data_IF_104679013817
#
_entry.id   IF_104679013817
#
_cell.length_a   1.000
_cell.length_b   1.000
_cell.length_c   1.000
_cell.angle_alpha   90.00
_cell.angle_beta   90.00
_cell.angle_gamma   90.00
#
_symmetry.space_group_name_H-M   'P 1'
#
loop_
_entity.id
_entity.type
_entity.pdbx_description
1 polymer ?
#
# COMPACT_ATOMS: atom_id res chain seq x y z
N UNK A 1 47.79 70.53 -15.26
CA UNK A 1 48.07 69.02 -14.58
C UNK A 1 46.37 68.88 -14.03
N UNK A 2 46.06 70.35 -13.56
CA UNK A 2 44.47 69.65 -12.58
C UNK A 2 43.16 69.08 -13.41
N UNK A 3 43.44 69.35 -14.50
CA UNK A 3 42.09 69.46 -15.61
C UNK A 3 42.62 67.64 -16.34
N UNK A 4 44.10 67.22 -16.35
CA UNK A 4 44.18 66.30 -16.50
C UNK A 4 43.54 64.82 -15.88
N UNK A 5 44.05 65.71 -14.16
CA UNK A 5 43.44 64.53 -13.23
C UNK A 5 41.88 64.32 -13.16
N UNK A 6 41.21 65.23 -13.62
CA UNK A 6 39.65 65.57 -13.40
C UNK A 6 39.10 64.35 -15.09
N UNK A 7 39.73 64.27 -15.97
CA UNK A 7 39.57 63.64 -16.90
C UNK A 7 39.97 62.06 -16.63
N UNK A 8 40.73 62.12 -15.80
CA UNK A 8 41.61 60.20 -15.81
C UNK A 8 39.94 59.88 -14.22
N UNK A 9 39.57 60.69 -13.73
CA UNK A 9 38.97 60.40 -12.25
C UNK A 9 37.34 59.94 -12.83
N UNK A 10 36.57 60.91 -14.50
CA UNK A 10 35.72 60.20 -15.20
C UNK A 10 35.79 58.99 -15.64
N UNK A 11 37.15 58.61 -16.22
CA UNK A 11 36.98 57.63 -16.77
C UNK A 11 36.82 56.30 -16.16
N UNK A 12 37.34 56.58 -14.57
CA UNK A 12 37.56 55.65 -13.87
C UNK A 12 36.01 54.99 -13.31
N UNK A 13 35.16 56.23 -13.26
CA UNK A 13 33.95 56.03 -12.69
C UNK A 13 33.06 54.93 -13.86
N UNK A 14 33.19 55.36 -15.25
CA UNK A 14 32.94 54.29 -16.44
C UNK A 14 32.79 53.31 -16.35
N UNK A 15 33.86 52.39 -15.92
CA UNK A 15 33.95 51.03 -15.64
C UNK A 15 33.22 50.22 -14.70
N UNK A 16 32.51 50.93 -13.23
CA UNK A 16 32.17 50.63 -12.65
C UNK A 16 30.93 49.62 -12.54
N UNK A 17 30.27 50.03 -13.68
CA UNK A 17 28.72 50.00 -14.11
C UNK A 17 28.25 48.31 -14.34
N UNK A 18 29.58 47.85 -14.88
CA UNK A 18 28.71 46.32 -15.17
C UNK A 18 29.15 45.35 -14.35
N UNK A 19 28.44 45.59 -13.02
CA UNK A 19 28.08 44.90 -11.98
C UNK A 19 26.92 44.08 -12.48
N UNK A 20 27.04 42.96 -13.37
CA UNK A 20 25.99 42.43 -13.73
C UNK A 20 25.24 41.70 -12.58
N UNK A 21 24.40 42.21 -12.10
CA UNK A 21 23.51 41.29 -11.51
C UNK A 21 22.53 39.85 -11.97
N UNK A 22 24.00 38.87 -12.11
CA UNK A 22 23.02 37.63 -12.13
C UNK A 22 22.65 37.57 -11.61
N UNK A 23 20.97 37.92 -11.20
CA UNK A 23 19.51 37.26 -10.97
C UNK A 23 19.71 35.88 -11.60
N UNK A 24 20.10 34.39 -11.46
CA UNK A 24 19.73 33.66 -11.82
C UNK A 24 18.43 33.33 -11.96
N UNK A 25 17.58 33.26 -13.14
CA UNK A 25 16.13 33.05 -13.05
C UNK A 25 16.30 31.89 -12.42
N UNK A 26 14.79 31.29 -11.26
CA UNK A 26 14.86 29.82 -11.01
C UNK A 26 13.68 29.57 -11.16
N UNK A 27 13.86 28.37 -11.92
CA UNK A 27 12.42 27.69 -12.48
C UNK A 27 12.16 25.87 -11.67
N UNK A 28 10.81 26.64 -10.63
CA UNK A 28 10.46 25.71 -9.74
C UNK A 28 9.65 24.74 -10.40
N UNK A 29 9.63 23.58 -10.93
CA UNK A 29 8.28 22.59 -11.01
C UNK A 29 8.33 21.56 -10.34
N UNK A 30 7.25 21.22 -10.18
CA UNK A 30 6.66 19.67 -9.75
C UNK A 30 6.76 18.38 -10.94
N UNK A 31 7.44 17.23 -10.85
CA UNK A 31 7.16 15.84 -11.90
C UNK A 31 6.36 15.08 -11.02
N UNK A 32 5.32 14.63 -11.78
CA UNK A 32 4.72 13.70 -11.39
C UNK A 32 4.31 12.58 -12.19
N UNK A 33 4.33 11.25 -11.59
CA UNK A 33 3.91 10.08 -12.36
C UNK A 33 3.06 9.65 -11.70
N UNK A 34 2.29 7.95 -12.32
CA UNK A 34 1.90 7.05 -11.92
C UNK A 34 1.89 6.08 -12.74
N UNK A 35 1.95 4.58 -12.39
CA UNK A 35 2.10 3.69 -13.13
C UNK A 35 1.24 2.70 -12.68
N UNK A 36 0.31 2.11 -13.32
CA UNK A 36 -0.91 0.67 -13.28
C UNK A 36 0.00 -0.53 -13.37
N UNK A 37 -0.36 -1.45 -12.89
CA UNK A 37 0.05 -2.41 -12.59
C UNK A 37 -0.60 -3.67 -12.20
N UNK A 38 -0.11 -5.12 -12.15
CA UNK A 38 -1.32 -6.03 -11.99
C UNK A 38 -0.81 -6.48 -10.77
N UNK A 39 -1.58 -7.04 -9.76
CA UNK A 39 -1.05 -7.43 -8.48
C UNK A 39 -0.73 -9.25 -8.74
N UNK A 40 0.64 -9.35 -7.94
CA UNK A 40 1.23 -10.57 -8.14
C UNK A 40 0.84 -11.65 -6.87
N UNK A 41 0.52 -10.62 -5.67
CA UNK A 41 -0.05 -11.42 -4.65
C UNK A 41 -1.10 -11.35 -4.16
N UNK A 42 -1.41 -12.66 -3.43
CA UNK A 42 -2.73 -12.82 -2.82
C UNK A 42 -2.76 -13.46 -1.71
N UNK A 43 -3.78 -12.74 -1.00
CA UNK A 43 -3.60 -12.81 0.35
C UNK A 43 -5.14 -13.10 1.20
N UNK A 44 -5.10 -14.28 1.53
CA UNK A 44 -6.17 -14.92 2.59
C UNK A 44 -5.97 -14.15 4.11
N UNK A 45 -6.65 -13.54 4.58
CA UNK A 45 -6.59 -13.08 5.76
C UNK A 45 -8.20 -13.76 6.69
N UNK A 46 -8.07 -14.79 7.53
CA UNK A 46 -9.20 -15.61 8.59
C UNK A 46 -9.44 -14.83 9.19
N UNK A 47 -10.24 -14.48 9.89
CA UNK A 47 -10.36 -14.19 11.48
C UNK A 47 -10.97 -14.54 12.19
N UNK A 48 -10.36 -15.61 13.39
CA UNK A 48 -10.96 -15.66 14.13
C UNK A 48 -10.88 -15.16 15.86
N UNK A 49 -11.94 -15.58 16.80
CA UNK A 49 -12.07 -15.39 17.51
C UNK A 49 -12.19 -16.43 18.85
N UNK A 50 -11.63 -16.33 19.76
CA UNK A 50 -11.46 -17.21 21.17
C UNK A 50 -12.03 -16.26 22.44
N UNK A 51 -12.88 -16.73 23.57
CA UNK A 51 -13.35 -16.17 24.26
C UNK A 51 -13.61 -17.26 25.48
N UNK A 52 -13.07 -16.29 26.36
CA UNK A 52 -12.87 -17.18 28.03
C UNK A 52 -13.32 -16.37 29.09
N UNK A 53 -13.52 -16.04 30.55
CA UNK A 53 -13.99 -15.73 31.49
C UNK A 53 -12.69 -15.28 32.00
N UNK A 54 -11.67 -16.56 32.11
CA UNK A 54 -10.03 -15.72 32.28
C UNK A 54 -9.01 -15.45 31.26
N UNK A 55 -8.22 -14.49 31.14
CA UNK A 55 -7.39 -14.02 30.99
C UNK A 55 -6.68 -14.97 30.20
N UNK A 56 -5.75 -15.09 30.99
CA UNK A 56 -4.82 -16.37 31.00
C UNK A 56 -5.09 -17.68 29.92
N UNK A 57 -6.05 -18.31 30.52
CA UNK A 57 -6.89 -19.23 29.67
C UNK A 57 -7.56 -18.29 28.21
N UNK A 58 -7.85 -18.18 28.20
CA UNK A 58 -8.29 -17.20 26.66
C UNK A 58 -7.06 -17.15 25.61
N UNK A 59 -5.67 -16.36 26.59
CA UNK A 59 -4.72 -16.23 25.88
C UNK A 59 -3.94 -17.60 25.48
N UNK A 60 -3.95 -18.70 26.01
CA UNK A 60 -3.63 -20.11 25.95
C UNK A 60 -4.35 -20.84 25.02
N UNK A 61 -5.56 -20.64 24.95
CA UNK A 61 -6.80 -21.30 23.80
C UNK A 61 -5.87 -20.44 22.99
N UNK A 62 -5.79 -19.35 22.52
CA UNK A 62 -5.71 -18.62 21.32
C UNK A 62 -4.69 -18.97 20.42
N UNK A 63 -3.58 -19.35 21.23
CA UNK A 63 -2.09 -20.16 20.51
C UNK A 63 -2.46 -21.20 20.27
N UNK A 64 -3.07 -21.70 21.38
CA UNK A 64 -3.18 -23.15 20.59
C UNK A 64 -4.32 -23.80 19.12
N UNK A 65 -5.56 -22.54 18.83
CA UNK A 65 -5.56 -22.33 18.08
C UNK A 65 -5.12 -21.69 16.51
N UNK A 66 -4.65 -21.04 17.19
CA UNK A 66 -3.32 -20.38 16.01
C UNK A 66 -2.51 -22.24 15.59
N UNK A 67 -1.71 -22.51 16.60
CA UNK A 67 -1.26 -23.76 16.05
C UNK A 67 -1.70 -24.58 15.03
N UNK A 68 -3.29 -25.02 15.51
CA UNK A 68 -4.41 -25.94 14.62
C UNK A 68 -4.83 -25.89 13.28
N UNK A 69 -4.56 -23.91 13.32
CA UNK A 69 -5.21 -23.76 11.83
C UNK A 69 -3.54 -23.51 11.33
N UNK A 70 -2.29 -23.24 11.54
CA UNK A 70 -1.20 -23.40 11.22
C UNK A 70 -0.68 -25.22 10.45
N UNK A 71 -1.15 -25.91 11.34
CA UNK A 71 -0.92 -27.13 11.07
C UNK A 71 -2.07 -27.87 10.16
N UNK A 72 -3.39 -27.28 9.97
CA UNK A 72 -3.93 -27.49 8.52
C UNK A 72 -3.55 -27.14 7.57
N UNK A 73 -3.18 -26.17 7.15
CA UNK A 73 -2.60 -25.55 6.00
C UNK A 73 -0.74 -26.10 5.21
N UNK A 74 -0.16 -26.34 6.90
CA UNK A 74 0.87 -27.20 6.47
C UNK A 74 0.78 -28.58 6.05
N UNK A 75 -0.02 -29.46 6.71
CA UNK A 75 -0.64 -30.81 6.18
C UNK A 75 -1.17 -31.03 5.05
N UNK A 76 -1.65 -29.35 4.80
CA UNK A 76 -2.28 -29.90 3.13
C UNK A 76 -1.37 -28.81 2.36
N UNK A 77 0.23 -29.25 2.42
CA UNK A 77 1.01 -28.99 1.70
C UNK A 77 1.30 -27.13 1.50
N UNK A 78 0.60 -26.33 2.22
CA UNK A 78 0.86 -24.94 2.30
C UNK A 78 2.11 -24.49 3.38
N UNK A 79 3.34 -24.10 2.47
CA UNK A 79 4.38 -23.78 3.26
C UNK A 79 4.27 -22.95 4.17
N UNK A 80 4.57 -22.82 5.39
CA UNK A 80 4.42 -22.32 6.67
C UNK A 80 4.87 -20.91 6.45
N UNK A 81 6.08 -20.76 5.84
CA UNK A 81 6.71 -18.95 5.46
C UNK A 81 5.83 -18.23 4.84
N UNK A 82 4.71 -18.80 4.41
CA UNK A 82 3.15 -18.13 3.58
C UNK A 82 2.38 -17.90 4.95
N UNK A 83 2.06 -18.93 5.99
CA UNK A 83 1.11 -18.65 6.55
C UNK A 83 1.95 -17.26 8.20
N UNK A 84 1.17 -16.09 8.15
CA UNK A 84 1.81 -15.36 8.78
C UNK A 84 0.45 -14.89 10.05
N UNK A 85 0.65 -14.67 11.41
CA UNK A 85 -0.26 -14.06 12.47
C UNK A 85 0.65 -12.88 12.64
N UNK A 86 0.51 -11.63 12.32
CA UNK A 86 1.31 -10.85 12.64
C UNK A 86 0.67 -9.83 13.88
N UNK A 87 -0.27 -10.20 14.44
CA UNK A 87 -0.64 -9.85 15.62
C UNK A 87 -1.99 -10.39 16.26
N UNK A 88 -2.17 -10.73 17.77
CA UNK A 88 -3.44 -10.42 17.97
C UNK A 88 -3.65 -10.26 19.58
N UNK A 89 -4.90 -9.48 19.70
CA UNK A 89 -5.14 -8.75 21.05
C UNK A 89 -6.46 -9.11 21.65
N UNK A 90 -6.22 -9.31 22.90
CA UNK A 90 -7.07 -9.68 23.71
C UNK A 90 -7.79 -8.45 24.59
N UNK A 91 -8.83 -8.74 24.39
CA UNK A 91 -9.45 -7.20 24.81
C UNK A 91 -10.92 -7.57 25.80
N UNK A 92 -11.23 -6.97 26.96
CA UNK A 92 -12.35 -7.12 27.72
C UNK A 92 -13.65 -7.03 27.12
N UNK A 93 -14.57 -8.43 27.13
CA UNK A 93 -16.03 -7.99 26.56
C UNK A 93 -16.83 -7.42 28.18
N UNK A 94 -17.54 -6.93 27.91
CA UNK A 94 -19.10 -6.36 28.64
C UNK A 94 -20.15 -6.55 27.66
N UNK A 95 -21.45 -7.03 28.46
CA UNK A 95 -22.17 -6.75 28.38
C UNK A 95 -23.22 -6.03 28.98
N UNK A 96 -24.53 -5.49 28.33
CA UNK A 96 -25.46 -4.51 28.61
C UNK A 96 -26.29 -5.47 29.83
N UNK A 97 -26.81 -5.21 31.06
CA UNK A 97 -27.66 -5.78 32.14
C UNK A 97 -28.64 -4.96 32.04
N UNK A 98 -29.74 -5.58 31.23
CA UNK A 98 -30.84 -4.25 31.36
C UNK A 98 -31.49 -3.94 32.85
N UNK A 99 -31.75 -5.16 33.40
CA UNK A 99 -31.96 -5.16 35.19
C UNK A 99 -31.01 -4.61 35.76
N UNK A 100 -29.80 -4.26 35.92
CA UNK A 100 -29.03 -3.49 36.48
C UNK A 100 -28.53 -2.06 35.98
N UNK A 101 -29.47 -1.93 34.49
CA UNK A 101 -29.13 -1.30 34.06
C UNK A 101 -27.25 -0.25 33.71
N UNK A 102 -26.63 -1.27 33.72
CA UNK A 102 -25.81 -1.01 33.74
C UNK A 102 -24.71 -2.15 32.37
N UNK A 103 -23.50 -1.87 31.87
CA UNK A 103 -22.51 -3.07 31.41
C UNK A 103 -22.21 -3.61 32.67
N UNK A 104 -21.77 -5.14 32.38
CA UNK A 104 -21.63 -6.14 33.27
C UNK A 104 -20.03 -6.43 32.29
N UNK A 105 -18.99 -7.08 33.34
CA UNK A 105 -18.44 -7.93 32.75
C UNK A 105 -18.50 -9.22 32.34
N UNK A 106 -18.41 -9.17 31.52
CA UNK A 106 -18.62 -11.08 30.24
C UNK A 106 -17.52 -11.49 30.08
N UNK A 107 -16.06 -11.42 30.32
CA UNK A 107 -14.86 -12.10 29.69
C UNK A 107 -14.30 -11.23 28.93
N UNK A 108 -13.02 -12.09 28.22
CA UNK A 108 -12.04 -11.68 27.54
C UNK A 108 -12.36 -12.31 26.19
N UNK A 109 -12.24 -12.00 24.80
CA UNK A 109 -12.18 -12.30 23.81
C UNK A 109 -10.96 -11.61 22.80
N UNK A 110 -10.51 -12.92 22.23
CA UNK A 110 -9.05 -12.52 21.70
C UNK A 110 -9.40 -12.44 19.91
N UNK A 111 -8.91 -11.38 19.40
CA UNK A 111 -8.97 -11.47 17.65
C UNK A 111 -7.67 -11.80 17.12
N UNK A 112 -8.09 -12.92 16.23
CA UNK A 112 -6.75 -13.52 16.18
C UNK A 112 -6.71 -13.44 14.49
N UNK A 113 -6.40 -12.71 13.65
CA UNK A 113 -6.08 -12.43 12.19
C UNK A 113 -4.86 -13.26 11.71
N UNK A 114 -5.62 -14.20 10.62
CA UNK A 114 -3.96 -15.28 10.03
C UNK A 114 -4.44 -15.07 9.38
N UNK A 115 -3.00 -14.97 8.33
CA UNK A 115 -2.95 -14.22 6.90
C UNK A 115 -1.54 -15.10 5.84
N UNK A 116 -2.61 -16.05 4.81
CA UNK A 116 -1.82 -16.51 4.14
C UNK A 116 -1.59 -16.09 3.00
N UNK A 117 -0.03 -15.57 2.54
CA UNK A 117 0.46 -14.67 1.18
C UNK A 117 0.59 -15.83 0.51
N UNK A 118 0.40 -15.29 -0.72
CA UNK A 118 0.99 -16.55 -2.28
C UNK A 118 1.00 -15.89 -3.34
N UNK A 119 1.71 -15.63 -4.30
CA UNK A 119 1.63 -15.63 -5.11
C UNK A 119 0.84 -16.45 -6.58
N UNK A 120 0.34 -15.74 -7.41
CA UNK A 120 -0.52 -15.47 -8.52
C UNK A 120 -0.59 -17.18 -9.27
N UNK A 121 -0.87 -17.84 -8.01
CA UNK A 121 -0.73 -19.56 -8.48
C UNK A 121 -2.31 -19.82 -8.55
N UNK A 122 -2.71 -20.08 -9.31
CA UNK A 122 -4.31 -20.28 -8.99
C UNK A 122 -4.38 -21.91 -8.40
N UNK A 123 -4.24 -23.08 -8.71
CA UNK A 123 -3.87 -24.30 -8.04
C UNK A 123 -3.55 -24.35 -6.52
N UNK A 124 -2.65 -23.80 -5.78
CA UNK A 124 -2.72 -23.25 -4.93
C UNK A 124 -3.62 -22.45 -4.21
N UNK A 125 -4.20 -21.38 -4.33
CA UNK A 125 -5.41 -20.47 -4.39
C UNK A 125 -6.19 -20.84 -4.11
N UNK A 126 -7.17 -21.62 -5.21
CA UNK A 126 -7.91 -22.63 -4.97
C UNK A 126 -7.84 -23.42 -3.93
N UNK A 127 -7.23 -24.19 -3.84
CA UNK A 127 -6.54 -25.43 -2.09
C UNK A 127 -6.71 -24.61 -1.19
N UNK A 128 -5.73 -23.57 -1.38
CA UNK A 128 -6.37 -22.43 -0.03
C UNK A 128 -7.63 -22.12 0.45
N UNK A 129 -8.37 -21.70 -0.50
CA UNK A 129 -9.88 -21.54 -0.48
C UNK A 129 -10.75 -22.59 0.21
N UNK A 130 -10.46 -23.65 -0.80
CA UNK A 130 -11.38 -25.09 -0.47
C UNK A 130 -10.85 -24.97 1.16
N UNK A 131 -9.81 -25.13 1.65
CA UNK A 131 -9.19 -25.59 2.67
C UNK A 131 -10.18 -24.62 3.52
N UNK A 132 -10.38 -23.31 4.12
CA UNK A 132 -10.85 -22.08 4.54
C UNK A 132 -12.47 -22.17 4.52
N UNK A 133 -12.85 -23.04 3.58
CA UNK A 133 -14.31 -22.98 3.25
C UNK A 133 -14.46 -24.35 3.94
N UNK A 134 -14.39 -25.68 3.81
CA UNK A 134 -14.27 -26.55 4.32
C UNK A 134 -14.28 -26.77 5.97
N UNK A 135 -13.09 -26.19 6.13
CA UNK A 135 -12.74 -26.48 7.99
C UNK A 135 -12.95 -25.32 8.42
N UNK A 136 -13.03 -23.81 7.90
CA UNK A 136 -12.87 -23.16 8.75
C UNK A 136 -14.18 -22.20 8.69
N UNK A 137 -15.02 -22.03 10.05
CA UNK A 137 -16.44 -21.65 9.63
C UNK A 137 -16.16 -20.06 10.41
N UNK A 138 -15.42 -19.35 9.42
CA UNK A 138 -14.88 -17.84 9.96
C UNK A 138 -14.88 -16.88 8.60
N UNK A 139 -15.26 -16.04 9.13
CA UNK A 139 -15.19 -14.48 8.09
C UNK A 139 -13.51 -14.61 7.55
N UNK A 140 -13.70 -14.71 6.22
CA UNK A 140 -12.29 -14.25 5.72
C UNK A 140 -12.36 -12.86 4.32
N UNK A 141 -11.18 -12.91 4.23
CA UNK A 141 -10.98 -11.71 3.35
C UNK A 141 -10.11 -11.86 2.26
N UNK A 142 -9.93 -11.92 1.29
CA UNK A 142 -9.11 -11.82 0.05
C UNK A 142 -8.92 -10.26 -0.35
N UNK A 143 -7.82 -10.33 -0.55
CA UNK A 143 -6.67 -9.12 -0.89
C UNK A 143 -5.40 -9.16 -1.67
N UNK A 144 -5.64 -8.43 -2.74
CA UNK A 144 -4.71 -8.38 -4.26
C UNK A 144 -3.55 -7.07 -3.70
N UNK A 145 -1.92 -7.82 -3.60
CA UNK A 145 -1.22 -6.58 -3.40
C UNK A 145 0.16 -7.11 -4.67
N UNK A 146 0.21 -5.74 -4.35
CA UNK A 146 2.08 -5.93 -5.19
C UNK A 146 2.88 -6.85 -4.31
N UNK A 147 3.83 -7.52 -4.92
CA UNK A 147 4.96 -8.28 -4.27
C UNK A 147 5.88 -7.20 -4.11
N UNK A 148 6.88 -7.58 -3.15
CA UNK A 148 8.42 -6.70 -2.91
C UNK A 148 8.82 -6.38 -3.90
N UNK A 149 9.29 -6.94 -4.59
CA UNK A 149 9.56 -6.82 -5.75
C UNK A 149 9.02 -6.09 -6.85
N UNK A 150 7.83 -6.44 -7.07
CA UNK A 150 7.04 -5.34 -8.05
C UNK A 150 7.19 -3.66 -7.44
N UNK A 151 7.34 -3.69 -5.89
CA UNK A 151 7.46 -2.41 -5.60
C UNK A 151 8.20 -1.61 -5.39
N UNK A 152 9.43 -2.42 -5.57
CA UNK A 152 10.69 -1.85 -5.85
C UNK A 152 10.93 -1.45 -7.48
N UNK A 153 10.77 -1.82 -8.25
CA UNK A 153 10.51 -1.84 -9.34
C UNK A 153 9.96 -0.81 -9.64
N UNK A 154 8.24 -0.92 -9.45
CA UNK A 154 7.55 0.93 -9.33
C UNK A 154 7.87 2.14 -8.88
N UNK A 155 8.57 1.84 -7.62
CA UNK A 155 9.29 3.43 -7.12
C UNK A 155 10.26 3.63 -7.79
N UNK A 156 11.28 3.02 -8.67
CA UNK A 156 12.23 3.24 -9.55
C UNK A 156 11.59 3.68 -10.79
N UNK A 157 10.83 3.24 -11.25
CA UNK A 157 10.24 3.52 -12.17
C UNK A 157 9.19 4.61 -12.39
N UNK A 158 9.08 5.47 -11.30
CA UNK A 158 8.31 6.65 -10.89
C UNK A 158 8.73 7.65 -10.52
N UNK A 159 10.02 7.47 -9.83
CA UNK A 159 11.07 8.45 -10.00
C UNK A 159 11.52 8.87 -11.61
N UNK A 160 11.87 8.11 -12.35
CA UNK A 160 12.77 8.34 -13.56
C UNK A 160 11.27 8.86 -14.45
N UNK A 161 10.36 8.49 -14.41
CA UNK A 161 8.96 9.41 -15.13
C UNK A 161 8.58 10.39 -13.98
N UNK A 162 8.42 10.78 -13.26
CA UNK A 162 8.42 11.81 -12.81
C UNK A 162 9.67 12.84 -12.68
N UNK A 163 11.33 12.61 -12.60
CA UNK A 163 12.18 13.10 -13.28
C UNK A 163 12.10 13.90 -14.56
N UNK A 164 11.52 12.80 -15.71
CA UNK A 164 11.03 13.22 -17.26
C UNK A 164 10.20 14.31 -16.90
N UNK A 165 9.21 14.11 -16.61
CA UNK A 165 8.00 15.17 -16.41
C UNK A 165 8.31 16.71 -15.87
N UNK A 166 8.82 16.81 -14.56
CA UNK A 166 9.63 17.86 -14.10
C UNK A 166 10.73 17.93 -15.56
N UNK A 167 11.49 17.77 -16.22
CA UNK A 167 12.13 18.14 -17.07
C UNK A 167 11.69 18.96 -18.72
N UNK A 168 10.64 17.94 -18.87
CA UNK A 168 9.76 18.68 -19.84
C UNK A 168 8.92 19.64 -19.25
N UNK A 169 8.29 19.89 -18.10
CA UNK A 169 7.84 20.97 -18.06
C UNK A 169 8.90 22.59 -17.68
N UNK A 170 9.90 22.15 -17.38
CA UNK A 170 10.80 23.33 -17.05
C UNK A 170 11.29 23.63 -18.26
N UNK A 171 11.37 22.61 -19.36
CA UNK A 171 11.83 23.05 -20.52
C UNK A 171 11.20 24.06 -21.52
N UNK A 172 9.34 23.30 -21.49
CA UNK A 172 8.39 23.75 -21.78
C UNK A 172 7.88 25.56 -21.90
N UNK A 173 9.02 26.15 -20.20
CA UNK A 173 8.51 26.74 -19.43
C UNK A 173 9.60 27.80 -20.08
N UNK A 174 10.86 27.41 -19.84
CA UNK A 174 11.88 28.15 -20.38
C UNK A 174 12.00 28.80 -21.90
N UNK A 175 11.21 27.69 -23.24
CA UNK A 175 11.24 28.04 -24.11
C UNK A 175 10.16 29.13 -24.52
N UNK A 176 8.79 29.22 -23.80
CA UNK A 176 7.69 29.93 -23.89
C UNK A 176 8.25 31.43 -23.05
N UNK A 177 9.34 31.33 -22.38
CA UNK A 177 10.24 32.75 -21.82
C UNK A 177 11.06 33.23 -22.86
N UNK A 178 11.45 32.57 -23.48
CA UNK A 178 12.85 32.49 -24.26
C UNK A 178 13.70 32.72 -23.86
N UNK A 179 14.01 31.86 -22.60
CA UNK A 179 14.75 32.03 -21.89
C UNK A 179 16.30 30.47 -22.26
N UNK A 180 17.35 29.82 -21.71
CA UNK A 180 17.62 28.78 -22.22
C UNK A 180 18.31 28.27 -20.15
N UNK A 181 17.52 26.86 -20.27
CA UNK A 181 17.20 26.25 -18.89
C UNK A 181 18.64 25.58 -18.78
N UNK A 182 19.05 26.38 -17.55
CA UNK A 182 20.27 25.88 -17.01
C UNK A 182 20.44 24.96 -16.14
N UNK A 183 21.39 24.45 -15.54
CA UNK A 183 21.32 23.15 -14.68
C UNK A 183 20.73 23.31 -13.36
N UNK A 184 20.28 21.90 -13.30
CA UNK A 184 19.36 21.34 -12.08
C UNK A 184 20.21 22.52 -10.74
N UNK A 185 19.52 22.94 -10.05
CA UNK A 185 19.65 23.39 -8.89
C UNK A 185 19.80 22.38 -7.46
N UNK A 186 18.14 21.79 -7.38
CA UNK A 186 18.28 21.05 -5.97
C UNK A 186 16.73 20.09 -6.70
N UNK A 187 17.13 18.78 -6.54
CA UNK A 187 15.82 17.97 -6.72
C UNK A 187 15.30 17.60 -5.16
N UNK A 188 14.03 17.69 -4.88
CA UNK A 188 13.46 17.08 -3.44
C UNK A 188 12.53 15.96 -4.05
N UNK A 189 12.82 15.18 -3.47
CA UNK A 189 11.82 13.25 -3.51
C UNK A 189 10.89 13.57 -2.54
N UNK A 190 9.41 13.14 -2.69
CA UNK A 190 8.57 12.56 -2.11
C UNK A 190 8.23 11.05 -1.95
N UNK A 191 8.05 10.44 -0.92
CA UNK A 191 7.77 8.83 -1.26
C UNK A 191 6.65 8.80 -2.14
N UNK A 192 6.83 7.67 -2.70
CA UNK A 192 5.60 7.39 -3.61
C UNK A 192 4.79 6.76 -2.26
N UNK A 193 3.11 6.89 -3.02
CA UNK A 193 1.79 6.98 -2.27
C UNK A 193 1.09 6.30 -3.40
N UNK A 194 0.72 4.71 -2.48
CA UNK A 194 -0.26 3.61 -3.25
C UNK A 194 -1.54 4.38 -3.18
N UNK A 195 -2.29 4.72 -4.61
CA UNK A 195 -3.66 5.07 -4.60
C UNK A 195 -4.37 4.36 -4.80
N UNK A 196 -5.10 3.86 -4.16
CA UNK A 196 -6.08 2.61 -4.13
C UNK A 196 -5.75 0.87 -3.26
N UNK A 197 -6.56 0.92 -2.24
CA UNK A 197 -6.56 -0.51 -1.51
C UNK A 197 -7.61 -0.59 -1.62
N UNK A 198 -7.41 -1.96 -2.87
CA UNK A 198 -8.93 -2.72 -2.99
C UNK A 198 -8.92 -3.86 -1.91
N UNK A 199 -9.65 -3.49 -0.88
CA UNK A 199 -10.85 -4.23 -0.65
C UNK A 199 -11.44 -4.51 -1.00
N UNK A 200 -11.54 -5.95 -1.93
CA UNK A 200 -13.06 -6.56 -2.02
C UNK A 200 -13.76 -7.07 -0.87
N UNK A 201 -14.23 -6.25 -0.06
CA UNK A 201 -15.66 -6.20 0.39
C UNK A 201 -16.16 -7.00 -0.76
N UNK A 202 -16.08 -8.44 -0.71
CA UNK A 202 -17.14 -9.34 -1.15
C UNK A 202 -18.39 -9.26 -0.09
N UNK A 203 -19.41 -8.02 -0.46
CA UNK A 203 -20.64 -8.20 -0.48
C UNK A 203 -21.38 -8.82 -1.11
N UNK A 204 -21.66 -9.84 -0.76
CA UNK A 204 -22.26 -10.78 -1.41
C UNK A 204 -23.41 -10.11 -2.18
N UNK A 205 -22.93 -9.67 -3.54
CA UNK A 205 -24.38 -9.26 -3.98
C UNK A 205 -25.55 -10.20 -4.40
N UNK A 206 -26.78 -10.22 -3.63
CA UNK A 206 -27.72 -10.79 -3.66
C UNK A 206 -28.03 -10.72 -5.03
N UNK A 207 -27.20 -11.66 -5.63
CA UNK A 207 -27.65 -12.42 -6.74
C UNK A 207 -28.04 -13.32 -6.83
N UNK A 208 -29.39 -13.26 -7.17
CA UNK A 208 -30.81 -14.18 -7.40
C UNK A 208 -29.78 -15.27 -7.78
N UNK A 209 -29.69 -16.39 -6.69
CA UNK A 209 -29.18 -17.43 -7.25
C UNK A 209 -30.43 -18.75 -8.08
N UNK A 210 -29.92 -18.11 -9.36
CA UNK A 210 -30.19 -19.17 -10.22
C UNK A 210 -30.01 -20.88 -9.77
N UNK A 211 -30.58 -21.73 -9.92
CA UNK A 211 -30.52 -23.09 -9.55
C UNK A 211 -29.10 -23.29 -10.35
N UNK A 212 -27.84 -23.26 -9.86
CA UNK A 212 -26.66 -23.79 -10.74
C UNK A 212 -26.44 -25.10 -10.83
N UNK A 213 -26.54 -25.66 -11.71
CA UNK A 213 -26.83 -27.37 -12.02
C UNK A 213 -25.04 -28.17 -11.32
N UNK A 214 -26.00 -28.84 -10.29
CA UNK A 214 -24.51 -29.30 -9.39
C UNK A 214 -23.32 -29.62 -9.36
N UNK A 215 -22.43 -29.32 -10.37
CA UNK A 215 -21.28 -29.66 -11.02
C UNK A 215 -20.01 -28.89 -11.08
N UNK A 216 -19.87 -27.62 -11.28
CA UNK A 216 -19.01 -26.55 -11.43
C UNK A 216 -18.51 -26.31 -10.37
N UNK A 217 -17.41 -26.90 -10.30
CA UNK A 217 -15.93 -26.75 -8.98
C UNK A 217 -15.95 -25.06 -9.32
N UNK A 218 -16.44 -24.05 -8.59
CA UNK A 218 -16.45 -23.06 -8.40
C UNK A 218 -14.94 -22.56 -8.62
N UNK A 219 -14.39 -22.47 -9.10
CA UNK A 219 -12.96 -21.98 -9.32
C UNK A 219 -13.12 -20.81 -9.08
N UNK A 220 -13.02 -19.82 -7.65
CA UNK A 220 -12.94 -18.14 -7.44
C UNK A 220 -11.58 -17.42 -7.68
N UNK A 221 -10.20 -18.21 -8.00
CA UNK A 221 -9.23 -17.55 -8.51
C UNK A 221 -9.63 -16.87 -9.89
N UNK A 222 -10.16 -17.95 -10.75
CA UNK A 222 -10.70 -17.73 -11.81
C UNK A 222 -11.36 -16.28 -12.18
N UNK A 223 -12.54 -16.40 -11.53
CA UNK A 223 -13.86 -15.38 -11.33
C UNK A 223 -12.98 -14.04 -10.81
N UNK A 224 -12.03 -14.11 -9.89
CA UNK A 224 -11.33 -12.88 -9.52
C UNK A 224 -10.18 -12.13 -10.05
N UNK A 225 -10.60 -11.21 -11.04
CA UNK A 225 -10.13 -10.63 -12.02
C UNK A 225 -9.39 -9.44 -11.00
N UNK A 226 -8.14 -9.22 -10.53
CA UNK A 226 -7.42 -7.95 -9.51
C UNK A 226 -7.61 -6.97 -10.74
N UNK A 227 -8.05 -5.66 -9.99
CA UNK A 227 -7.80 -4.18 -11.17
C UNK A 227 -6.43 -3.87 -10.97
N UNK A 228 -6.18 -3.34 -11.55
CA UNK A 228 -4.83 -2.77 -11.63
C UNK A 228 -4.66 -1.17 -10.66
N UNK A 229 -3.57 -1.66 -9.89
CA UNK A 229 -3.15 -0.38 -9.38
C UNK A 229 -2.38 0.57 -9.58
N UNK A 230 -3.24 1.25 -9.38
CA UNK A 230 -2.16 2.70 -9.39
C UNK A 230 -1.15 3.60 -8.55
N UNK A 231 -0.40 3.63 -8.56
CA UNK A 231 0.82 3.86 -7.60
C UNK A 231 1.08 5.69 -8.17
#
# INVERSE_FOLDING_TARGET
MKKIILSLAVMLFAFGSFAQNNQNGIITVEGKSSVKLAPEEISFTVNFSVKDENYKQCAEMSVEKIDKIKMLFIKNGIDEELIKTNSFAIHEVQKYDPQLRQSVFEGYEANIPVTIRTQKDYEKNDKIFELIKDNLQSNFNLNFALSEEQMEMVKEKLIQLAVEDAKQKATVIAQSANVQLGKIKSIQYGEPRMIGTFNTNMELMNAEILPMTRNAKADITSVLSPNEIEM
#
